data_IF_567121840245
#
_entry.id   IF_567121840245
#
_cell.length_a   1.000
_cell.length_b   1.000
_cell.length_c   1.000
_cell.angle_alpha   90.00
_cell.angle_beta   90.00
_cell.angle_gamma   90.00
#
_symmetry.space_group_name_H-M   'P 1'
#
loop_
_entity.id
_entity.type
_entity.pdbx_description
1 polymer ?
#
# COMPACT_ATOMS: atom_id res chain seq x y z
N UNK A 1 29.92 -25.16 65.95
CA UNK A 1 29.30 -25.94 65.65
C UNK A 1 28.93 -24.63 64.35
N UNK A 2 28.83 -25.83 63.73
CA UNK A 2 28.14 -25.37 62.36
C UNK A 2 26.88 -24.71 61.93
N UNK A 3 26.12 -23.80 61.48
CA UNK A 3 25.02 -24.17 60.41
C UNK A 3 25.03 -22.86 59.26
N UNK A 4 25.75 -22.89 58.06
CA UNK A 4 24.85 -23.03 56.87
C UNK A 4 23.91 -21.82 56.76
N UNK A 5 24.90 -21.37 55.54
CA UNK A 5 24.80 -20.01 54.92
C UNK A 5 23.96 -20.90 53.84
N UNK A 6 22.36 -20.19 53.51
CA UNK A 6 21.42 -20.58 52.29
C UNK A 6 21.55 -20.14 51.15
N UNK A 7 22.88 -20.20 50.64
CA UNK A 7 22.57 -19.72 48.82
C UNK A 7 21.33 -20.23 48.32
N UNK A 8 20.61 -18.98 48.12
CA UNK A 8 19.18 -19.21 47.03
C UNK A 8 19.87 -18.73 45.22
N UNK A 9 19.56 -19.12 44.87
CA UNK A 9 19.95 -18.95 42.92
C UNK A 9 19.20 -18.28 42.82
N UNK A 10 19.70 -17.12 42.48
CA UNK A 10 19.09 -15.99 41.42
C UNK A 10 18.16 -16.41 40.17
N UNK A 11 16.97 -16.00 39.67
CA UNK A 11 16.32 -16.84 38.85
C UNK A 11 17.14 -16.28 37.44
N UNK A 12 18.12 -17.29 36.41
CA UNK A 12 18.10 -16.64 34.80
C UNK A 12 17.34 -16.12 34.25
N UNK A 13 17.55 -14.80 33.76
CA UNK A 13 16.83 -13.98 33.15
C UNK A 13 16.50 -14.66 31.81
N UNK A 14 15.64 -15.21 31.08
CA UNK A 14 15.83 -15.60 30.02
C UNK A 14 15.85 -14.28 28.78
N UNK A 15 16.28 -15.17 27.84
CA UNK A 15 16.53 -13.78 27.09
C UNK A 15 15.33 -14.07 26.08
N UNK A 16 15.12 -12.86 25.61
CA UNK A 16 14.02 -12.44 24.70
C UNK A 16 13.69 -13.36 23.60
N UNK A 17 12.82 -14.11 23.55
CA UNK A 17 12.36 -14.72 21.96
C UNK A 17 11.83 -13.90 20.86
N UNK A 18 12.38 -14.61 19.79
CA UNK A 18 11.90 -13.42 18.78
C UNK A 18 10.92 -13.07 18.55
N UNK A 19 9.93 -12.09 18.98
CA UNK A 19 8.66 -11.35 18.31
C UNK A 19 8.33 -11.90 17.06
N UNK A 20 6.88 -13.30 16.99
CA UNK A 20 6.20 -13.31 15.73
C UNK A 20 5.66 -12.24 15.07
N UNK A 21 5.83 -12.05 14.20
CA UNK A 21 4.73 -10.97 13.23
C UNK A 21 3.61 -12.09 13.59
N UNK A 22 2.47 -11.09 14.20
CA UNK A 22 0.90 -11.31 14.51
C UNK A 22 0.39 -11.90 12.87
N UNK A 23 -0.18 -12.67 12.56
CA UNK A 23 -0.85 -12.72 11.47
C UNK A 23 -2.20 -12.52 11.31
N UNK A 24 -2.71 -12.27 12.50
CA UNK A 24 -4.36 -12.09 12.70
C UNK A 24 -4.92 -10.72 12.25
N UNK A 25 -5.52 -10.45 11.33
CA UNK A 25 -6.60 -9.26 10.99
C UNK A 25 -7.30 -8.72 11.63
N UNK A 26 -7.20 -7.76 13.08
CA UNK A 26 -7.92 -7.22 13.65
C UNK A 26 -9.11 -6.23 12.57
N UNK A 27 -10.48 -6.21 13.23
CA UNK A 27 -11.19 -5.79 11.62
C UNK A 27 -11.85 -6.08 11.23
N UNK A 28 -11.54 -7.39 10.63
CA UNK A 28 -12.42 -8.08 9.29
C UNK A 28 -13.72 -8.58 10.23
N UNK A 29 -14.65 -7.93 9.65
CA UNK A 29 -16.35 -8.25 9.78
C UNK A 29 -16.43 -9.85 9.27
N UNK A 30 -16.46 -10.93 9.55
CA UNK A 30 -16.48 -12.27 9.35
C UNK A 30 -17.24 -12.19 8.63
N UNK A 31 -17.81 -11.78 7.03
CA UNK A 31 -18.68 -12.42 6.11
C UNK A 31 -18.70 -13.96 6.35
N UNK A 32 -20.32 -14.42 6.40
CA UNK A 32 -21.11 -15.67 6.38
C UNK A 32 -19.95 -16.73 6.45
N UNK A 33 -20.02 -17.59 7.28
CA UNK A 33 -19.10 -18.57 7.24
C UNK A 33 -18.45 -18.58 5.79
N UNK A 34 -16.68 -18.47 5.79
CA UNK A 34 -16.20 -18.67 4.79
C UNK A 34 -16.12 -20.23 3.69
N UNK A 35 -16.77 -20.38 2.49
CA UNK A 35 -16.70 -21.87 1.87
C UNK A 35 -15.37 -22.59 2.29
N UNK A 36 -15.33 -23.62 2.13
CA UNK A 36 -14.47 -24.78 1.95
C UNK A 36 -13.32 -23.84 0.95
N UNK A 37 -13.61 -23.68 0.02
CA UNK A 37 -12.51 -23.06 -0.86
C UNK A 37 -12.29 -21.76 -0.68
N UNK A 38 -12.65 -20.60 -0.44
CA UNK A 38 -11.60 -19.97 0.67
C UNK A 38 -11.23 -20.11 2.05
N UNK A 39 -11.70 -20.92 2.83
CA UNK A 39 -10.62 -21.13 3.68
C UNK A 39 -9.32 -21.78 2.78
N UNK A 40 -9.57 -23.11 2.28
CA UNK A 40 -8.28 -23.67 1.14
C UNK A 40 -7.29 -22.18 0.65
N UNK A 41 -8.15 -21.86 -0.09
CA UNK A 41 -7.51 -20.42 -0.60
C UNK A 41 -6.52 -19.56 0.67
N UNK A 42 -7.53 -19.06 1.73
CA UNK A 42 -6.34 -18.32 2.70
C UNK A 42 -5.84 -19.23 3.65
N UNK A 43 -5.61 -20.88 3.38
CA UNK A 43 -4.86 -21.26 4.11
C UNK A 43 -3.11 -21.63 3.26
N UNK A 44 -3.57 -21.55 1.71
CA UNK A 44 -2.14 -21.05 0.54
C UNK A 44 -2.10 -19.80 1.03
N UNK A 45 -2.60 -19.03 0.94
CA UNK A 45 -1.99 -17.76 1.15
C UNK A 45 -1.22 -17.26 2.60
N UNK A 46 -1.90 -17.89 3.49
CA UNK A 46 -0.68 -18.02 4.79
C UNK A 46 0.52 -19.03 5.19
N UNK A 47 0.47 -19.76 3.94
CA UNK A 47 1.62 -20.66 4.17
C UNK A 47 2.69 -19.82 2.81
N UNK A 48 2.01 -19.31 2.19
CA UNK A 48 2.77 -18.38 0.82
C UNK A 48 3.93 -17.48 2.16
N UNK A 49 2.90 -16.69 2.84
CA UNK A 49 3.34 -15.33 4.01
C UNK A 49 4.41 -15.76 4.75
N UNK A 50 4.36 -17.12 5.43
CA UNK A 50 4.99 -17.78 6.04
C UNK A 50 6.57 -18.05 4.98
N UNK A 51 6.38 -18.59 4.31
CA UNK A 51 7.65 -18.45 2.98
C UNK A 51 8.08 -17.26 2.93
N UNK A 52 7.37 -16.45 2.42
CA UNK A 52 8.26 -14.73 2.25
C UNK A 52 8.72 -14.34 3.53
N UNK A 53 7.73 -14.54 4.55
CA UNK A 53 9.02 -14.02 5.62
C UNK A 53 10.27 -14.28 6.14
N UNK A 54 10.23 -15.79 5.78
CA UNK A 54 11.03 -17.22 5.85
C UNK A 54 12.97 -16.42 4.94
N UNK A 55 12.28 -16.24 3.71
CA UNK A 55 13.17 -16.40 2.54
C UNK A 55 12.98 -14.39 1.55
N UNK A 56 12.96 -13.78 2.68
CA UNK A 56 12.99 -12.35 2.66
C UNK A 56 14.95 -11.92 2.21
N UNK A 57 14.73 -11.34 1.51
CA UNK A 57 16.10 -10.89 0.90
C UNK A 57 16.56 -10.17 1.61
N UNK A 58 15.41 -8.79 1.86
CA UNK A 58 16.46 -7.47 2.59
C UNK A 58 15.96 -7.22 3.90
N UNK A 59 15.21 -8.87 4.78
CA UNK A 59 14.63 -8.84 6.31
C UNK A 59 13.44 -8.48 5.14
N UNK A 60 12.52 -8.27 7.30
CA UNK A 60 11.48 -7.78 7.27
C UNK A 60 11.04 -6.61 8.14
N UNK A 61 11.96 -5.29 8.19
CA UNK A 61 11.82 -4.25 8.93
C UNK A 61 10.05 -3.52 8.49
N UNK A 62 9.14 -3.19 9.43
CA UNK A 62 7.85 -2.55 9.14
C UNK A 62 8.72 -0.94 8.23
N UNK A 63 9.33 -0.54 8.39
CA UNK A 63 9.90 0.34 7.52
C UNK A 63 10.98 0.42 7.11
N UNK A 64 11.30 0.40 5.53
CA UNK A 64 12.89 0.33 5.00
C UNK A 64 13.46 1.50 5.01
N UNK A 65 14.98 1.07 4.72
CA UNK A 65 16.09 2.36 4.45
C UNK A 65 15.60 2.81 3.18
N UNK A 66 15.80 4.20 2.55
CA UNK A 66 15.29 4.21 0.86
C UNK A 66 16.36 3.37 0.11
N UNK A 67 17.61 3.89 0.60
CA UNK A 67 19.18 3.59 0.29
C UNK A 67 19.21 1.91 0.01
N UNK A 68 18.67 0.87 0.56
CA UNK A 68 18.40 -0.82 0.36
C UNK A 68 17.48 -0.60 -1.08
N UNK A 69 16.86 0.30 -1.62
CA UNK A 69 16.18 0.37 -2.95
C UNK A 69 16.67 1.85 -3.81
N UNK A 70 17.93 1.43 -4.29
CA UNK A 70 18.72 2.56 -5.20
C UNK A 70 17.57 3.54 -6.29
N UNK A 71 16.95 2.54 -6.77
CA UNK A 71 15.76 2.93 -8.12
C UNK A 71 15.05 3.79 -7.35
N UNK A 72 14.47 4.19 -5.53
CA UNK A 72 13.71 5.07 -5.05
C UNK A 72 14.31 6.74 -5.76
N UNK A 73 15.31 6.68 -5.51
CA UNK A 73 16.33 7.88 -5.59
C UNK A 73 15.82 8.27 -6.94
N UNK A 74 16.00 7.80 -8.20
CA UNK A 74 15.30 8.19 -9.90
C UNK A 74 13.87 8.41 -9.11
N UNK A 75 12.55 8.12 -8.76
CA UNK A 75 11.59 8.47 -8.21
C UNK A 75 11.27 9.83 -7.77
N UNK A 76 12.48 9.90 -6.71
CA UNK A 76 12.13 11.05 -5.92
C UNK A 76 13.10 12.21 -7.04
N UNK A 77 14.07 11.44 -7.50
CA UNK A 77 14.49 12.91 -8.41
C UNK A 77 13.21 13.42 -9.30
N UNK A 78 12.60 12.55 -9.89
CA UNK A 78 11.08 13.02 -10.77
C UNK A 78 10.21 13.16 -10.25
N UNK A 79 10.19 13.62 -8.86
CA UNK A 79 9.11 14.50 -8.37
C UNK A 79 8.76 16.00 -8.84
N UNK A 80 9.82 16.97 -9.97
CA UNK A 80 8.94 18.10 -9.94
C UNK A 80 8.33 17.88 -10.72
N UNK A 81 8.74 17.15 -11.73
CA UNK A 81 7.58 16.48 -13.32
C UNK A 81 6.53 15.80 -12.91
N UNK A 82 6.29 14.70 -12.03
CA UNK A 82 5.25 14.49 -11.68
C UNK A 82 4.44 15.31 -11.25
N UNK A 83 4.91 16.11 -9.99
CA UNK A 83 4.31 17.13 -9.65
C UNK A 83 3.12 17.60 -10.35
N UNK A 84 3.79 18.18 -11.07
CA UNK A 84 3.17 18.82 -12.65
C UNK A 84 1.92 18.50 -13.33
N UNK A 85 2.63 17.43 -13.38
CA UNK A 85 1.19 16.12 -13.90
C UNK A 85 0.13 16.36 -13.24
N UNK A 86 0.43 15.93 -11.34
CA UNK A 86 -0.46 15.40 -10.65
C UNK A 86 -1.47 16.92 -10.61
N UNK A 87 -0.65 18.33 -10.48
CA UNK A 87 -1.56 19.21 -10.58
C UNK A 87 -2.57 19.41 -11.68
N UNK A 88 -2.56 19.49 -12.65
CA UNK A 88 -3.69 19.04 -13.86
C UNK A 88 -4.52 17.64 -13.69
N UNK A 89 -4.16 16.54 -12.83
CA UNK A 89 -5.53 16.03 -12.29
C UNK A 89 -5.97 16.09 -11.05
N UNK A 90 -5.39 17.14 -10.96
CA UNK A 90 -6.53 17.77 -9.19
C UNK A 90 -7.01 18.92 -9.59
N UNK A 91 -7.55 19.36 -11.01
CA UNK A 91 -8.38 20.39 -11.58
C UNK A 91 -9.97 19.63 -11.62
N UNK A 92 -9.75 18.34 -11.68
CA UNK A 92 -10.92 17.77 -11.53
C UNK A 92 -10.76 16.54 -10.45
N UNK A 93 -10.13 17.12 -9.30
CA UNK A 93 -10.16 15.88 -8.24
C UNK A 93 -11.73 15.87 -7.65
N UNK A 94 -12.50 16.46 -7.79
CA UNK A 94 -14.28 16.12 -7.50
C UNK A 94 -14.87 15.10 -8.01
N UNK A 95 -14.04 14.87 -9.12
CA UNK A 95 -14.67 13.44 -10.32
C UNK A 95 -13.80 12.54 -10.42
N UNK A 96 -12.55 12.53 -9.47
CA UNK A 96 -11.92 11.20 -9.05
C UNK A 96 -13.16 9.79 -8.20
N UNK A 97 -12.58 8.77 -8.72
CA UNK A 97 -13.47 8.21 -8.02
C UNK A 97 -12.52 7.40 -6.19
N UNK A 98 -13.30 7.54 -5.39
CA UNK A 98 -13.37 7.16 -4.39
C UNK A 98 -12.68 5.94 -4.59
N UNK A 99 -11.67 5.41 -3.83
CA UNK A 99 -11.07 3.87 -3.33
C UNK A 99 -12.05 3.04 -3.24
N UNK A 100 -13.17 3.28 -2.69
CA UNK A 100 -14.24 2.17 -1.81
C UNK A 100 -14.91 2.07 -3.20
N UNK A 101 -15.10 2.52 -4.18
CA UNK A 101 -15.57 2.50 -5.33
C UNK A 101 -15.06 2.13 -6.28
N UNK A 102 -14.06 1.98 -6.69
CA UNK A 102 -12.86 0.69 -7.08
C UNK A 102 -12.66 -0.10 -6.55
N UNK A 103 -12.33 -0.58 -5.52
CA UNK A 103 -11.78 -1.63 -4.61
C UNK A 103 -13.13 -2.41 -3.42
N UNK A 104 -13.96 -3.28 -3.65
CA UNK A 104 -14.49 -3.73 -2.62
C UNK A 104 -14.16 -4.02 -0.93
N UNK A 105 -12.84 -4.43 -1.20
CA UNK A 105 -11.81 -5.08 -0.27
C UNK A 105 -11.95 -3.50 0.45
N UNK A 106 -11.84 -2.44 0.29
CA UNK A 106 -11.20 -1.24 1.47
C UNK A 106 -12.32 -0.56 1.62
N UNK A 107 -13.94 -1.30 1.48
CA UNK A 107 -15.25 -0.50 2.18
C UNK A 107 -14.95 -0.94 3.23
N UNK A 108 -14.41 -2.24 4.39
CA UNK A 108 -14.28 -2.35 5.75
C UNK A 108 -13.63 -1.20 6.05
N UNK A 109 -12.77 -0.29 5.69
CA UNK A 109 -11.32 -0.10 6.46
C UNK A 109 -11.54 1.47 5.58
N UNK A 110 -12.50 1.79 4.43
CA UNK A 110 -13.22 3.58 4.43
C UNK A 110 -14.73 3.45 3.91
N UNK A 111 -15.06 4.24 4.49
CA UNK A 111 -16.78 4.22 4.72
C UNK A 111 -16.98 5.75 4.17
N UNK A 112 -16.40 6.80 3.98
CA UNK A 112 -16.51 7.77 3.70
C UNK A 112 -15.74 8.20 2.44
N UNK A 113 -16.20 9.63 1.50
CA UNK A 113 -15.09 9.74 0.14
C UNK A 113 -14.66 10.76 0.01
N UNK A 114 -13.91 10.82 1.33
CA UNK A 114 -12.47 11.80 1.26
C UNK A 114 -11.43 11.04 0.83
N UNK A 115 -11.29 9.62 0.28
CA UNK A 115 -9.85 9.29 -0.04
C UNK A 115 -10.31 8.56 -1.54
N UNK A 116 -9.54 9.31 -2.17
CA UNK A 116 -9.53 9.65 -4.06
C UNK A 116 -8.55 8.96 -4.39
N UNK A 117 -8.70 8.17 -6.13
CA UNK A 117 -7.40 7.62 -6.35
C UNK A 117 -7.05 8.24 -7.63
N UNK A 118 -6.30 8.29 -8.66
CA UNK A 118 -6.08 8.06 -9.84
C UNK A 118 -5.07 6.68 -10.77
N UNK A 119 -5.60 5.84 -11.18
CA UNK A 119 -4.08 4.78 -10.91
C UNK A 119 -3.66 4.64 -12.50
N UNK A 120 -2.39 4.62 -12.47
CA UNK A 120 -1.79 4.63 -13.75
C UNK A 120 -1.72 2.86 -14.27
N UNK A 121 -1.73 2.66 -13.08
CA UNK A 121 -1.43 0.84 -12.84
C UNK A 121 -1.86 -0.06 -11.81
N UNK A 122 -3.00 -0.32 -12.14
CA UNK A 122 -3.69 -1.43 -10.75
C UNK A 122 -3.30 -3.15 -10.84
N UNK A 123 -2.12 -3.60 -9.95
CA UNK A 123 -2.37 -5.23 -10.16
C UNK A 123 -1.59 -5.97 -11.55
N UNK A 124 -0.90 -4.83 -12.51
CA UNK A 124 -0.41 -4.83 -13.38
C UNK A 124 -1.65 -4.51 -14.62
N UNK A 125 -2.64 -4.07 -14.51
CA UNK A 125 -3.18 -4.06 -15.45
C UNK A 125 -3.00 -2.66 -15.41
N UNK A 126 -3.16 -1.60 -16.72
CA UNK A 126 -2.77 -0.42 -17.34
C UNK A 126 -3.80 0.14 -17.56
N UNK A 127 -3.66 1.57 -16.77
CA UNK A 127 -4.59 2.33 -17.49
C UNK A 127 -3.95 3.60 -18.73
N UNK A 128 -4.05 2.98 -20.13
CA UNK A 128 -3.84 3.54 -21.14
C UNK A 128 -4.20 5.13 -21.20
N UNK A 129 -5.00 5.72 -21.15
CA UNK A 129 -5.49 7.17 -21.04
C UNK A 129 -5.02 7.70 -20.05
N UNK A 130 -4.67 7.21 -18.17
CA UNK A 130 -4.00 7.98 -17.24
C UNK A 130 -2.75 8.20 -17.63
N UNK A 131 -1.95 6.70 -18.17
CA UNK A 131 -0.79 6.78 -18.31
C UNK A 131 -0.49 7.80 -19.53
N UNK A 132 -1.55 8.15 -20.60
CA UNK A 132 -1.52 9.57 -21.60
C UNK A 132 -1.68 10.74 -20.76
N UNK A 133 -2.32 10.86 -20.02
CA UNK A 133 -2.31 12.28 -19.31
C UNK A 133 -1.40 12.16 -17.81
N UNK A 134 -0.37 11.46 -17.64
CA UNK A 134 0.73 11.35 -16.75
C UNK A 134 1.64 10.52 -17.52
N UNK A 135 2.57 10.99 -18.70
CA UNK A 135 3.47 10.55 -19.16
C UNK A 135 4.81 10.65 -18.45
N UNK A 136 5.43 11.75 -17.54
CA UNK A 136 6.36 11.52 -17.01
C UNK A 136 6.57 10.95 -15.92
N UNK A 137 5.27 10.84 -15.22
CA UNK A 137 4.87 9.91 -13.77
C UNK A 137 4.82 8.56 -14.29
N UNK A 138 4.89 7.96 -15.41
CA UNK A 138 4.33 6.52 -16.33
C UNK A 138 5.99 6.11 -16.10
N UNK A 139 6.87 7.20 -16.82
CA UNK A 139 8.44 7.04 -17.58
C UNK A 139 9.20 7.03 -15.74
N UNK A 140 8.51 7.31 -14.79
CA UNK A 140 9.20 7.61 -13.64
C UNK A 140 9.29 5.99 -12.70
N UNK A 141 7.86 5.48 -12.93
CA UNK A 141 7.81 4.58 -12.46
C UNK A 141 7.98 3.04 -12.94
N UNK A 142 7.63 2.86 -14.31
CA UNK A 142 7.26 1.80 -15.16
C UNK A 142 8.67 0.76 -15.65
N UNK A 143 10.22 1.40 -14.67
CA UNK A 143 11.20 1.00 -14.90
C UNK A 143 11.26 -0.08 -13.25
N UNK A 144 10.89 0.25 -12.59
CA UNK A 144 10.72 -0.48 -10.87
C UNK A 144 10.70 -1.74 -10.79
N UNK A 145 11.26 -2.78 -10.45
CA UNK A 145 11.52 -3.78 -10.64
C UNK A 145 10.13 -4.68 -10.07
N UNK A 146 9.91 -5.31 -10.57
CA UNK A 146 8.02 -5.64 -9.70
C UNK A 146 6.75 -4.89 -9.51
N UNK A 147 7.07 -3.96 -10.52
CA UNK A 147 5.82 -3.11 -10.45
C UNK A 147 4.66 -3.60 -10.29
N UNK A 148 3.42 -2.89 -9.72
CA UNK A 148 2.51 -3.70 -9.56
C UNK A 148 1.11 -3.04 -9.56
N UNK A 149 1.74 -1.89 -8.71
CA UNK A 149 0.42 -0.80 -8.58
C UNK A 149 1.30 0.31 -8.41
N UNK A 150 0.36 1.79 -9.18
CA UNK A 150 1.13 3.09 -8.82
C UNK A 150 -0.19 3.94 -9.45
N UNK A 151 -0.04 4.47 -8.55
CA UNK A 151 -1.47 5.65 -8.48
C UNK A 151 -1.14 7.10 -7.62
N UNK A 152 -2.24 7.93 -7.95
CA UNK A 152 -2.19 9.18 -6.90
C UNK A 152 -3.42 8.61 -5.93
N UNK A 153 -2.97 8.74 -4.65
CA UNK A 153 -3.67 8.64 -3.65
C UNK A 153 -3.83 9.56 -2.60
N UNK A 154 -5.43 10.44 -2.15
CA UNK A 154 -5.65 11.48 -2.39
C UNK A 154 -6.64 11.41 -1.02
N UNK A 155 -5.30 12.12 0.21
CA UNK A 155 -6.38 12.22 1.51
C UNK A 155 -7.14 13.52 1.64
N UNK A 156 -8.38 13.69 1.18
CA UNK A 156 -9.22 15.15 1.81
C UNK A 156 -8.93 15.41 3.24
N UNK A 157 -9.34 16.59 3.75
CA UNK A 157 -9.36 17.32 5.04
C UNK A 157 -10.02 15.96 5.80
N UNK A 158 -9.24 15.44 7.31
CA UNK A 158 -9.77 14.77 8.28
C UNK A 158 -10.31 13.73 7.83
N UNK A 159 -9.71 13.04 6.63
CA UNK A 159 -9.38 11.22 6.36
C UNK A 159 -8.82 10.40 7.32
N UNK A 160 -9.25 9.46 7.67
CA UNK A 160 -8.40 8.62 8.82
C UNK A 160 -8.57 7.06 8.05
N UNK A 161 -7.37 6.06 7.71
CA UNK A 161 -7.63 4.67 7.88
C UNK A 161 -7.29 4.31 9.15
N UNK A 162 -8.34 3.81 9.77
CA UNK A 162 -8.14 3.04 11.02
C UNK A 162 -7.06 2.04 10.47
N UNK A 163 -6.58 1.55 11.95
CA UNK A 163 -5.82 0.79 11.56
C UNK A 163 -6.28 -1.17 10.81
N UNK A 164 -5.25 -1.77 9.99
CA UNK A 164 -5.22 -2.58 9.01
C UNK A 164 -3.98 -3.09 8.73
N UNK A 165 -4.01 -4.30 8.06
CA UNK A 165 -3.17 -4.99 7.41
C UNK A 165 -3.49 -5.07 6.00
N UNK A 166 -2.56 -5.00 5.12
CA UNK A 166 -2.54 -5.45 3.49
C UNK A 166 -2.80 -6.63 3.55
N UNK A 167 -3.26 -7.43 2.13
CA UNK A 167 -3.96 -8.50 2.26
C UNK A 167 -3.02 -10.18 1.96
N UNK A 168 -1.75 -9.04 1.66
CA UNK A 168 -0.62 -10.30 1.37
C UNK A 168 1.03 -9.78 1.32
N UNK A 169 2.02 -10.42 1.92
CA UNK A 169 3.25 -9.70 2.31
C UNK A 169 4.23 -10.02 1.30
N UNK A 170 3.71 -10.38 0.32
CA UNK A 170 4.45 -10.80 -1.29
C UNK A 170 4.72 -9.58 -2.15
N UNK A 171 4.31 -8.11 -1.84
CA UNK A 171 4.21 -6.59 -2.13
C UNK A 171 5.05 -5.86 -0.77
N UNK A 172 6.02 -5.09 -1.75
CA UNK A 172 6.39 -3.60 -0.80
C UNK A 172 5.71 -2.31 -1.25
N UNK A 173 5.57 -1.54 -0.40
CA UNK A 173 5.04 -0.30 -0.71
C UNK A 173 5.68 0.49 -0.45
N UNK A 174 5.44 1.71 -1.20
CA UNK A 174 6.42 2.87 -1.45
C UNK A 174 5.20 4.40 -1.69
N UNK A 175 5.32 5.07 -0.92
CA UNK A 175 4.77 6.27 -0.46
C UNK A 175 5.83 7.47 -1.18
N UNK A 176 5.80 8.44 -2.66
CA UNK A 176 6.61 9.53 -2.82
C UNK A 176 5.54 10.87 -2.73
N UNK A 177 5.97 11.82 -1.36
CA UNK A 177 5.27 12.62 -1.02
C UNK A 177 4.84 13.56 -1.75
N UNK A 178 3.79 14.11 -2.26
CA UNK A 178 3.56 15.36 -3.51
C UNK A 178 2.85 16.11 -2.98
N UNK A 179 2.01 15.95 -2.18
CA UNK A 179 1.44 17.53 -1.29
C UNK A 179 1.32 16.64 -0.09
N UNK A 180 2.14 17.98 1.01
CA UNK A 180 2.41 17.25 2.26
C UNK A 180 2.28 18.70 3.35
N UNK A 181 0.57 18.85 3.68
CA UNK A 181 0.50 19.85 4.72
C UNK A 181 1.43 19.99 5.85
N UNK A 182 1.81 21.19 6.16
CA UNK A 182 2.45 21.42 7.35
C UNK A 182 2.06 21.24 8.95
N UNK A 183 1.92 20.33 9.04
CA UNK A 183 0.96 19.80 10.17
C UNK A 183 1.85 18.28 10.87
N UNK A 184 2.88 18.42 11.42
CA UNK A 184 3.09 17.01 11.42
C UNK A 184 2.84 16.02 12.62
N UNK A 185 1.81 16.86 13.41
CA UNK A 185 1.00 16.23 15.00
C UNK A 185 -0.27 15.50 14.25
N UNK A 186 -0.73 16.28 12.90
CA UNK A 186 -2.21 16.07 12.68
C UNK A 186 -2.26 15.01 11.24
N UNK A 187 -1.11 14.87 10.61
CA UNK A 187 -1.03 13.95 9.91
C UNK A 187 0.66 13.08 9.05
N UNK A 188 0.42 11.70 9.82
CA UNK A 188 0.89 10.66 9.96
C UNK A 188 0.97 9.10 9.00
N UNK A 189 1.74 8.27 9.46
CA UNK A 189 1.16 7.33 8.81
C UNK A 189 2.17 6.43 10.46
N UNK A 190 1.38 5.34 11.43
CA UNK A 190 1.83 4.49 12.10
C UNK A 190 1.77 3.47 11.06
N UNK A 191 3.37 2.60 11.15
CA UNK A 191 3.28 1.38 10.74
C UNK A 191 4.38 0.57 11.58
N UNK A 192 3.14 -0.72 12.19
CA UNK A 192 3.67 -1.31 13.61
C UNK A 192 3.67 -0.31 14.90
N UNK A 193 4.98 -0.24 15.24
CA UNK A 193 5.22 0.79 16.02
C UNK A 193 6.35 2.29 15.83
N UNK A 194 5.97 2.07 14.55
CA UNK A 194 6.88 3.19 14.13
C UNK A 194 5.54 4.33 13.90
N UNK A 195 6.03 5.38 14.35
CA UNK A 195 5.30 6.68 13.52
C UNK A 195 5.92 7.31 12.21
N UNK A 196 5.33 7.58 11.22
CA UNK A 196 6.20 7.95 9.57
C UNK A 196 5.23 9.69 9.70
N UNK A 197 6.24 10.63 8.92
CA UNK A 197 5.83 11.46 8.48
C UNK A 197 6.13 11.48 6.85
N UNK A 198 5.70 12.32 6.04
CA UNK A 198 5.19 12.51 4.57
C UNK A 198 7.05 13.52 4.77
N UNK A 199 6.97 13.72 3.67
CA UNK A 199 8.44 14.94 2.90
C UNK A 199 7.27 15.17 1.39
N UNK A 200 7.74 16.19 0.91
CA UNK A 200 7.27 16.37 -0.12
C UNK A 200 8.87 16.23 -1.00
N UNK A 201 8.57 15.36 -2.25
CA UNK A 201 9.61 14.63 -2.87
C UNK A 201 10.32 13.50 -2.33
N UNK A 202 10.14 12.82 -0.76
CA UNK A 202 10.90 12.12 0.02
C UNK A 202 10.26 10.80 -0.44
N UNK A 203 10.61 9.64 -0.35
CA UNK A 203 9.93 8.08 -0.34
C UNK A 203 9.81 7.89 0.97
N UNK A 204 9.01 7.15 1.32
CA UNK A 204 8.75 6.21 2.39
C UNK A 204 8.19 4.96 2.00
N UNK A 205 8.92 4.14 2.68
CA UNK A 205 8.89 2.69 1.69
C UNK A 205 8.86 1.51 3.22
N UNK A 206 7.76 1.11 3.30
CA UNK A 206 7.41 0.15 4.42
C UNK A 206 6.84 -1.35 4.06
N UNK A 207 6.66 -1.95 4.48
CA UNK A 207 5.93 -3.51 4.62
C UNK A 207 4.32 -3.23 5.22
N UNK A 208 3.01 -3.08 4.23
CA UNK A 208 1.87 -3.14 4.60
C UNK A 208 1.65 -3.98 5.31
N UNK A 209 1.84 -5.18 4.98
CA UNK A 209 1.70 -6.49 5.77
C UNK A 209 1.91 -6.21 7.40
N UNK A 210 2.50 -5.45 7.91
CA UNK A 210 2.44 -5.34 9.22
C UNK A 210 1.01 -3.98 9.41
N UNK A 211 0.35 -3.92 10.59
CA UNK A 211 -0.35 -3.29 11.12
C UNK A 211 -0.36 -1.93 10.74
N UNK A 212 -0.98 -0.77 9.97
CA UNK A 212 -0.74 0.32 9.60
C UNK A 212 -2.34 1.14 10.03
N UNK A 213 -1.65 2.30 10.03
CA UNK A 213 -2.97 3.39 9.71
C UNK A 213 -2.66 4.69 9.66
N UNK A 214 -3.08 5.27 9.00
CA UNK A 214 -3.10 6.87 8.42
C UNK A 214 -3.94 7.45 8.71
N UNK A 215 -3.69 8.75 9.11
CA UNK A 215 -4.74 9.77 9.43
C UNK A 215 -4.53 11.72 8.37
N UNK A 216 -5.17 12.46 8.24
CA UNK A 216 -4.84 13.70 7.33
C UNK A 216 -5.80 14.31 8.74
N UNK A 217 -5.67 14.62 9.60
CA UNK A 217 -6.28 15.33 10.81
C UNK A 217 -6.78 17.11 10.33
N UNK A 218 -5.64 17.38 9.43
CA UNK A 218 -5.18 18.92 8.77
C UNK A 218 -6.63 19.11 7.89
N UNK A 219 -6.54 20.83 7.55
CA UNK A 219 -7.88 21.41 7.01
C UNK A 219 -7.54 21.37 5.18
N UNK A 220 -6.24 20.67 5.10
CA UNK A 220 -5.42 20.40 3.77
C UNK A 220 -5.47 19.04 3.24
N UNK A 221 -5.93 18.99 1.72
CA UNK A 221 -5.37 17.50 1.24
C UNK A 221 -4.05 17.27 1.40
N UNK A 222 -3.59 15.96 1.29
CA UNK A 222 -2.57 15.40 1.35
C UNK A 222 -3.04 14.20 0.30
N UNK A 223 -1.58 14.18 -0.96
CA UNK A 223 -1.31 13.30 -1.45
C UNK A 223 0.11 12.97 -1.90
N UNK A 224 -0.23 11.03 -1.97
CA UNK A 224 0.79 10.95 -1.99
C UNK A 224 1.26 9.77 -3.71
N UNK A 225 2.13 9.72 -4.41
CA UNK A 225 2.04 8.57 -5.32
C UNK A 225 2.64 7.46 -4.71
N UNK A 226 1.53 6.84 -4.94
CA UNK A 226 1.63 4.71 -4.04
C UNK A 226 2.31 4.34 -5.22
N UNK A 227 2.95 3.49 -4.63
CA UNK A 227 3.45 2.62 -5.67
C UNK A 227 3.52 1.04 -4.98
N UNK A 228 2.90 -0.04 -5.53
CA UNK A 228 2.91 -1.53 -5.02
C UNK A 228 4.10 -2.05 -5.84
N UNK A 229 5.12 -2.89 -5.14
CA UNK A 229 6.07 -3.38 -6.27
C UNK A 229 6.71 -4.50 -5.46
N UNK A 230 7.45 -6.13 -6.24
CA UNK A 230 7.09 -7.14 -5.45
C UNK A 230 8.17 -7.20 -4.49
N UNK A 231 8.18 -7.65 -3.50
CA UNK A 231 8.95 -7.87 -2.32
C UNK A 231 9.85 -8.61 -2.65
N UNK A 232 11.45 -8.35 -2.86
CA UNK A 232 12.21 -9.10 -2.83
C UNK A 232 12.90 -10.55 -1.26
N UNK A 233 12.40 -11.59 -3.16
CA UNK A 233 12.62 -13.11 -2.01
C UNK A 233 13.38 -13.71 -2.81
N UNK A 234 14.22 -14.62 -1.55
CA UNK A 234 15.35 -15.91 -2.46
C UNK A 234 14.12 -16.92 -2.59
N UNK A 235 14.96 -17.80 -3.17
CA UNK A 235 13.70 -19.69 -3.84
C UNK A 235 13.97 -20.06 -2.81
N UNK A 236 12.90 -21.18 -2.56
CA UNK A 236 11.60 -20.97 -3.58
C UNK A 236 10.30 -19.86 -3.15
N UNK A 237 10.50 -19.32 -2.07
CA UNK A 237 9.63 -18.39 -1.79
C UNK A 237 9.42 -17.31 -3.08
N UNK A 238 10.40 -17.08 -4.08
CA UNK A 238 9.91 -16.14 -4.89
C UNK A 238 9.33 -16.43 -6.57
N UNK A 239 9.21 -17.86 -6.53
CA UNK A 239 8.28 -18.34 -7.31
C UNK A 239 7.27 -18.73 -7.03
N UNK A 240 6.93 -18.84 -5.78
CA UNK A 240 5.32 -18.86 -5.07
C UNK A 240 4.93 -17.80 -5.35
N UNK A 241 5.21 -16.56 -4.86
CA UNK A 241 5.09 -15.11 -4.44
C UNK A 241 4.41 -14.68 -6.32
N UNK A 242 5.34 -14.99 -7.03
CA UNK A 242 5.24 -14.68 -8.65
C UNK A 242 4.22 -15.49 -9.09
N UNK A 243 3.73 -16.23 -9.01
CA UNK A 243 2.68 -17.33 -8.66
C UNK A 243 1.28 -16.89 -8.39
N UNK A 244 1.62 -16.81 -6.87
CA UNK A 244 0.58 -16.20 -6.33
C UNK A 244 -0.21 -14.02 -6.91
N UNK A 245 0.88 -13.80 -7.29
CA UNK A 245 0.65 -12.35 -7.93
C UNK A 245 0.03 -12.56 -9.36
N UNK A 246 0.40 -13.49 -9.90
CA UNK A 246 0.00 -13.54 -11.06
C UNK A 246 -1.35 -13.94 -11.66
N UNK A 247 -2.31 -14.94 -10.29
CA UNK A 247 -3.29 -15.75 -10.66
C UNK A 247 -3.93 -14.76 -9.67
N UNK A 248 -3.65 -13.82 -8.73
CA UNK A 248 -4.63 -12.76 -7.58
C UNK A 248 -5.32 -12.40 -8.51
N UNK A 249 -5.15 -12.01 -10.03
CA UNK A 249 -5.82 -10.73 -11.32
C UNK A 249 -6.86 -11.69 -11.68
N UNK A 250 -7.03 -12.82 -11.56
CA UNK A 250 -8.42 -13.71 -11.90
C UNK A 250 -9.22 -14.30 -10.41
N UNK A 251 -9.03 -13.25 -9.48
CA UNK A 251 -9.75 -13.24 -8.74
C UNK A 251 -11.23 -12.58 -8.63
N UNK A 252 -12.07 -12.96 -8.57
CA UNK A 252 -13.76 -12.21 -8.55
C UNK A 252 -13.15 -10.35 -7.83
N UNK A 253 -12.50 -10.61 -6.77
CA UNK A 253 -12.37 -9.20 -5.91
C UNK A 253 -11.65 -8.65 -7.22
N UNK A 254 -10.57 -8.80 -7.56
CA UNK A 254 -9.44 -8.16 -8.31
C UNK A 254 -10.16 -7.62 -9.93
N UNK A 255 -10.86 -8.47 -10.22
CA UNK A 255 -11.59 -8.45 -11.45
C UNK A 255 -12.57 -7.19 -11.57
N UNK A 256 -13.24 -7.29 -10.37
CA UNK A 256 -14.37 -6.41 -10.43
C UNK A 256 -13.96 -4.79 -9.71
N UNK A 257 -12.84 -4.68 -8.95
CA UNK A 257 -12.27 -3.48 -9.09
C UNK A 257 -11.66 -2.80 -10.28
N UNK A 258 -10.87 -3.87 -11.09
CA UNK A 258 -10.75 -3.10 -12.50
C UNK A 258 -11.45 -3.12 -13.45
N UNK A 259 -12.77 -3.82 -13.12
CA UNK A 259 -13.64 -3.49 -14.36
C UNK A 259 -14.77 -2.48 -13.62
N UNK A 260 -14.89 -1.68 -12.70
CA UNK A 260 -15.23 -0.37 -11.78
C UNK A 260 -14.38 0.74 -12.42
N UNK A 261 -12.98 0.52 -12.16
CA UNK A 261 -11.83 1.30 -12.81
C UNK A 261 -12.11 1.72 -14.10
N UNK A 262 -12.51 0.70 -15.08
CA UNK A 262 -12.52 1.15 -16.46
C UNK A 262 -13.72 1.52 -16.98
N UNK A 263 -14.93 1.21 -16.08
CA UNK A 263 -16.25 1.93 -16.19
C UNK A 263 -16.09 3.55 -15.72
N UNK A 264 -15.28 4.19 -14.37
CA UNK A 264 -14.92 5.22 -14.47
C UNK A 264 -14.32 6.13 -15.41
N UNK A 265 -13.44 5.33 -15.79
CA UNK A 265 -12.46 5.95 -17.00
C UNK A 265 -13.44 6.19 -18.03
N UNK A 266 -14.30 5.66 -18.54
CA UNK A 266 -14.38 5.37 -20.04
C UNK A 266 -15.71 7.18 -19.78
N UNK A 267 -16.14 7.43 -18.47
CA UNK A 267 -16.93 8.25 -17.60
C UNK A 267 -16.23 9.50 -18.02
N UNK A 268 -15.41 9.77 -17.52
CA UNK A 268 -14.31 10.43 -16.97
C UNK A 268 -14.22 11.28 -18.25
N UNK A 269 -13.01 10.37 -19.22
CA UNK A 269 -12.71 10.99 -20.19
C UNK A 269 -14.09 11.38 -21.85
N UNK A 270 -14.75 10.57 -21.31
CA UNK A 270 -16.13 10.67 -22.11
C UNK A 270 -16.62 12.46 -21.95
N UNK A 271 -16.81 12.59 -20.34
CA UNK A 271 -17.12 14.05 -20.20
C UNK A 271 -16.33 15.06 -20.45
N UNK A 272 -14.86 14.69 -20.72
CA UNK A 272 -13.62 15.49 -21.07
C UNK A 272 -13.75 16.33 -22.61
N UNK A 273 -14.30 15.31 -23.43
CA UNK A 273 -14.32 15.16 -24.70
C UNK A 273 -15.87 15.90 -24.79
N UNK A 274 -16.73 15.58 -24.28
CA UNK A 274 -18.02 16.70 -24.08
C UNK A 274 -17.67 18.14 -24.27
N UNK A 275 -16.85 18.32 -23.29
CA UNK A 275 -16.66 19.29 -22.45
C UNK A 275 -15.71 20.55 -23.56
N UNK A 276 -14.57 19.77 -24.30
CA UNK A 276 -13.77 20.37 -25.39
C UNK A 276 -14.62 20.35 -26.75
N UNK A 277 -15.87 20.09 -27.32
CA UNK A 277 -16.33 19.65 -28.31
C UNK A 277 -17.63 20.84 -28.10
N UNK A 278 -18.02 21.73 -27.28
CA UNK A 278 -18.44 23.05 -26.82
C UNK A 278 -17.87 24.22 -26.75
N UNK A 279 -16.69 24.07 -26.65
CA UNK A 279 -15.85 24.91 -26.75
C UNK A 279 -15.05 25.67 -27.91
#
# INVERSE_FOLDING_TARGET
MTDVISNSPLPKKSAPTPKTQDFETAGISSLNRPSIITRFFMSIVAWAEGLNFKYAKLGNPPVYDNATFPWAQEVEKAWPEIRAELDRVLVRQSELPSFQEISTDVQTISKDNRWKTFFLVGFGVKSEQNIQACPETWKAVQNIPGLKTAMFSIFEPGKHLPAHRGPYNGVLRLHLGMIVPDATDKLAIRVKDQICHWQEGKALIFDDAYEHEAWNHTDKTRVVLFIDFVKPLKFPARLINWALLNLAIFTPFIREGLDNHKEWEKKFYAQAEALRNRT
#
